data_IF_075972430416
#
_entry.id   IF_075972430416
#
_cell.length_a   1.000
_cell.length_b   1.000
_cell.length_c   1.000
_cell.angle_alpha   90.00
_cell.angle_beta   90.00
_cell.angle_gamma   90.00
#
_symmetry.space_group_name_H-M   'P 1'
#
loop_
_entity.id
_entity.type
_entity.pdbx_description
1 polymer ?
#
# COMPACT_ATOMS: atom_id res chain seq x y z
N UNK A 1 23.40 -2.30 15.13
CA UNK A 1 21.62 -2.50 14.91
C UNK A 1 20.96 -1.23 15.12
N UNK A 2 20.29 -0.87 14.19
CA UNK A 2 19.66 0.35 14.13
C UNK A 2 18.47 0.36 15.19
N UNK A 3 18.40 1.42 16.35
CA UNK A 3 16.93 1.12 17.17
C UNK A 3 15.84 1.95 16.38
N UNK A 4 15.10 0.87 16.46
CA UNK A 4 13.76 1.31 15.32
C UNK A 4 13.30 2.08 16.78
N UNK A 5 12.95 3.74 16.55
CA UNK A 5 12.07 4.62 17.63
C UNK A 5 10.95 4.22 17.77
N UNK A 6 10.11 4.51 18.58
CA UNK A 6 8.74 3.85 18.57
C UNK A 6 8.07 5.01 18.12
N UNK A 7 6.84 3.83 17.48
CA UNK A 7 6.57 4.76 16.42
C UNK A 7 6.00 5.89 16.05
N UNK A 8 5.39 5.97 17.42
CA UNK A 8 4.70 7.55 17.91
C UNK A 8 5.21 8.51 17.49
N UNK A 9 6.47 8.53 17.96
CA UNK A 9 7.85 9.59 18.01
C UNK A 9 8.16 10.13 16.77
N UNK A 10 8.52 9.02 15.52
CA UNK A 10 8.62 9.35 14.44
C UNK A 10 7.38 10.16 13.54
N UNK A 11 6.20 9.98 13.77
CA UNK A 11 5.24 10.19 13.19
C UNK A 11 4.77 11.70 13.15
N UNK A 12 5.03 12.49 14.33
CA UNK A 12 4.51 13.90 14.71
C UNK A 12 5.79 14.91 14.39
N UNK A 13 6.75 13.98 13.04
CA UNK A 13 7.75 15.25 12.79
C UNK A 13 8.23 14.84 11.32
N UNK A 14 7.34 13.90 10.54
CA UNK A 14 7.66 13.45 9.14
C UNK A 14 6.28 13.80 8.64
N UNK A 15 6.21 15.02 7.15
CA UNK A 15 5.14 14.52 5.89
C UNK A 15 4.19 13.10 6.14
N UNK A 16 2.83 12.77 6.77
CA UNK A 16 2.35 11.40 6.81
C UNK A 16 2.69 10.75 5.26
N UNK A 17 2.70 11.37 4.52
CA UNK A 17 3.43 10.69 3.05
C UNK A 17 5.05 10.30 2.93
N UNK A 18 5.55 10.31 3.86
CA UNK A 18 6.99 10.06 3.28
C UNK A 18 6.93 9.04 5.19
N UNK A 19 6.27 9.47 6.34
CA UNK A 19 6.06 8.07 7.43
C UNK A 19 5.51 6.87 6.24
N UNK A 20 4.59 6.83 5.87
CA UNK A 20 3.76 5.52 5.16
C UNK A 20 4.81 5.08 4.00
N UNK A 21 5.52 5.56 3.22
CA UNK A 21 6.84 5.10 2.69
C UNK A 21 7.60 4.75 3.64
N UNK A 22 7.90 5.33 4.47
CA UNK A 22 9.23 4.08 5.29
C UNK A 22 8.72 3.43 6.19
N UNK A 23 7.57 3.43 6.68
CA UNK A 23 7.20 2.30 7.07
C UNK A 23 6.54 0.60 6.24
N UNK A 24 5.90 1.39 5.45
CA UNK A 24 6.27 -0.07 4.52
C UNK A 24 7.61 -0.79 4.09
N UNK A 25 8.43 0.04 4.30
CA UNK A 25 10.20 -0.42 3.76
C UNK A 25 10.43 -1.78 4.93
N UNK A 26 9.80 -0.87 6.23
CA UNK A 26 10.51 -1.47 7.51
C UNK A 26 9.11 -3.11 7.67
N UNK A 27 8.06 -2.61 6.93
CA UNK A 27 7.24 -4.11 6.72
C UNK A 27 7.81 -5.28 5.97
N UNK A 28 8.34 -4.79 4.70
CA UNK A 28 8.72 -5.05 3.67
C UNK A 28 10.09 -5.98 4.56
N UNK A 29 10.96 -5.27 5.02
CA UNK A 29 12.00 -5.96 5.47
C UNK A 29 11.57 -7.53 6.81
N UNK A 30 10.31 -6.87 7.52
CA UNK A 30 9.91 -8.18 8.21
C UNK A 30 9.70 -9.32 7.21
N UNK A 31 8.84 -8.46 6.37
CA UNK A 31 8.35 -10.13 5.14
C UNK A 31 9.71 -10.93 4.86
N UNK A 32 10.83 -10.20 4.55
CA UNK A 32 12.24 -10.40 3.46
C UNK A 32 12.20 -9.61 2.30
N UNK A 33 10.74 -9.33 1.71
CA UNK A 33 10.91 -9.09 0.45
C UNK A 33 11.07 -7.52 0.41
N UNK A 34 11.01 -6.92 -1.35
CA UNK A 34 11.16 -5.86 -1.53
C UNK A 34 9.70 -5.02 -0.75
N UNK A 35 9.99 -3.97 -0.83
CA UNK A 35 8.42 -3.02 -0.81
C UNK A 35 7.32 -2.75 -1.70
N UNK A 36 7.63 -2.84 -3.00
CA UNK A 36 7.18 -3.16 -4.25
C UNK A 36 6.65 -4.64 -4.59
N UNK A 37 7.63 -5.56 -3.90
CA UNK A 37 6.69 -7.17 -3.46
C UNK A 37 5.82 -7.24 -2.59
N UNK A 38 6.21 -6.53 -1.51
CA UNK A 38 5.20 -6.69 -0.50
C UNK A 38 3.59 -5.85 -1.05
N UNK A 39 3.96 -4.99 -1.39
CA UNK A 39 2.54 -3.96 -1.93
C UNK A 39 1.64 -4.83 -2.94
N UNK A 40 2.49 -5.96 -3.85
CA UNK A 40 1.56 -6.52 -4.87
C UNK A 40 1.32 -7.67 -4.36
N UNK A 41 1.66 -8.39 -3.23
CA UNK A 41 1.08 -9.54 -2.55
C UNK A 41 0.22 -9.33 -1.77
N UNK A 42 0.16 -8.16 -0.97
CA UNK A 42 -0.66 -7.76 -0.06
C UNK A 42 -2.00 -7.58 -0.69
N UNK A 43 -1.60 -6.78 -2.21
CA UNK A 43 -3.15 -6.52 -2.88
C UNK A 43 -4.02 -7.43 -3.37
N UNK A 44 -3.10 -8.44 -4.11
CA UNK A 44 -3.38 -9.86 -4.44
C UNK A 44 -4.21 -11.03 -3.44
N UNK A 45 -3.77 -11.14 -2.41
CA UNK A 45 -3.86 -12.24 -1.67
C UNK A 45 -4.55 -11.66 0.24
N UNK A 46 -4.11 -10.57 0.61
CA UNK A 46 -4.37 -10.12 1.62
C UNK A 46 -4.99 -9.00 1.93
N UNK A 47 -5.66 -8.48 0.64
CA UNK A 47 -6.75 -7.47 0.38
C UNK A 47 -7.75 -7.94 0.71
N UNK A 48 -9.08 -7.50 -0.03
CA UNK A 48 -10.72 -7.23 0.10
C UNK A 48 -10.85 -7.71 -1.31
N UNK A 49 -10.11 -7.71 -2.28
CA UNK A 49 -9.75 -8.22 -3.28
C UNK A 49 -10.22 -10.02 -3.33
N UNK A 50 -11.06 -10.41 -4.01
CA UNK A 50 -11.10 -11.79 -4.31
C UNK A 50 -11.59 -12.35 -5.92
N UNK A 51 -11.08 -12.94 -6.21
CA UNK A 51 -11.23 -13.39 -7.75
C UNK A 51 -12.88 -14.60 -7.65
N UNK A 52 -13.03 -14.49 -6.93
CA UNK A 52 -14.30 -15.86 -6.92
C UNK A 52 -15.57 -14.67 -7.09
N UNK A 53 -15.36 -13.18 -6.62
CA UNK A 53 -15.78 -12.38 -7.51
C UNK A 53 -15.84 -11.51 -8.73
N UNK A 54 -14.35 -12.39 -9.24
CA UNK A 54 -14.76 -11.52 -10.86
C UNK A 54 -13.21 -10.55 -10.58
N UNK A 55 -12.76 -10.56 -9.16
CA UNK A 55 -12.07 -8.96 -8.69
C UNK A 55 -10.24 -9.38 -9.50
N UNK A 56 -9.95 -8.27 -9.83
CA UNK A 56 -8.38 -8.44 -10.72
C UNK A 56 -7.76 -7.40 -10.17
N UNK A 57 -6.12 -7.62 -10.05
CA UNK A 57 -5.26 -6.64 -9.88
C UNK A 57 -4.46 -5.85 -10.77
N UNK A 58 -5.01 -4.74 -11.62
CA UNK A 58 -4.27 -4.23 -12.76
C UNK A 58 -2.58 -3.39 -12.30
N UNK A 59 -2.05 -4.02 -12.62
CA UNK A 59 -0.18 -3.30 -12.48
C UNK A 59 -0.01 -2.71 -13.65
N UNK A 60 0.60 -1.24 -13.74
CA UNK A 60 1.86 -0.68 -14.09
C UNK A 60 2.98 -1.18 -14.40
N UNK A 61 2.69 -1.04 -15.92
CA UNK A 61 5.01 -1.49 -16.39
C UNK A 61 5.49 -0.21 -17.01
N UNK A 62 6.56 -0.10 -16.86
CA UNK A 62 7.14 0.28 -18.26
C UNK A 62 7.96 -0.48 -19.12
N UNK A 63 8.23 -1.58 -18.75
CA UNK A 63 9.28 -2.51 -19.65
C UNK A 63 8.54 -4.04 -19.27
N UNK A 64 9.36 -5.01 -20.17
CA UNK A 64 8.80 -5.87 -19.94
C UNK A 64 9.26 -6.85 -18.69
N UNK A 65 11.10 -6.39 -18.54
CA UNK A 65 11.48 -7.08 -17.06
C UNK A 65 10.34 -7.20 -15.94
N UNK A 66 10.41 -5.79 -15.81
CA UNK A 66 9.32 -5.49 -14.38
C UNK A 66 7.73 -6.52 -14.66
N UNK A 67 7.20 -7.27 -15.69
CA UNK A 67 6.19 -7.99 -15.66
C UNK A 67 6.90 -9.47 -15.30
N UNK A 68 7.82 -9.56 -15.55
CA UNK A 68 8.67 -11.25 -15.09
C UNK A 68 8.72 -11.02 -13.81
N UNK A 69 9.29 -9.64 -13.43
CA UNK A 69 9.15 -9.90 -11.81
C UNK A 69 8.08 -9.45 -10.92
N UNK A 70 7.34 -8.76 -11.81
CA UNK A 70 5.85 -8.20 -10.82
C UNK A 70 5.36 -10.28 -10.95
N UNK A 71 4.87 -10.74 -11.85
CA UNK A 71 4.67 -12.42 -11.71
C UNK A 71 5.10 -13.12 -10.81
N UNK A 72 6.78 -12.92 -10.58
CA UNK A 72 7.86 -12.95 -9.90
C UNK A 72 6.85 -13.77 -8.10
N UNK A 73 6.89 -12.41 -7.91
CA UNK A 73 6.60 -11.84 -7.15
C UNK A 73 5.14 -12.53 -6.45
N UNK A 74 3.76 -12.32 -7.41
CA UNK A 74 2.77 -12.83 -7.64
C UNK A 74 2.93 -14.38 -6.98
N UNK A 75 3.31 -14.99 -7.54
CA UNK A 75 3.72 -16.59 -7.42
C UNK A 75 4.39 -16.98 -5.85
N UNK A 76 5.17 -16.09 -5.46
CA UNK A 76 5.09 -15.98 -3.79
C UNK A 76 4.27 -15.86 -2.75
N UNK A 77 2.94 -15.79 -3.41
CA UNK A 77 1.88 -15.56 -2.98
C UNK A 77 1.52 -15.14 -1.81
N UNK A 78 0.59 -14.67 -0.68
CA UNK A 78 0.18 -14.30 0.68
C UNK A 78 1.44 -14.08 1.70
N UNK A 79 1.46 -12.83 1.83
CA UNK A 79 2.46 -12.30 3.08
C UNK A 79 2.24 -12.93 5.04
N UNK A 80 3.47 -12.93 5.17
CA UNK A 80 3.23 -13.25 6.98
C UNK A 80 2.70 -12.60 7.54
N UNK A 81 1.95 -13.26 8.60
CA UNK A 81 1.37 -12.27 9.66
C UNK A 81 1.82 -11.35 10.47
N UNK A 82 3.15 -11.08 10.69
CA UNK A 82 3.86 -10.13 11.55
C UNK A 82 4.02 -8.90 9.96
N UNK A 83 3.99 -9.18 8.79
CA UNK A 83 4.16 -8.29 7.45
C UNK A 83 2.15 -7.77 7.83
N UNK A 84 1.37 -8.17 7.87
CA UNK A 84 0.31 -7.70 8.00
C UNK A 84 -0.07 -7.30 8.81
N UNK A 85 0.48 -7.44 9.91
CA UNK A 85 -0.20 -6.59 11.20
C UNK A 85 0.42 -5.11 11.33
N UNK A 86 1.62 -5.27 10.42
CA UNK A 86 2.78 -3.90 10.67
C UNK A 86 1.82 -3.24 9.48
N UNK A 87 0.97 -3.75 8.06
CA UNK A 87 0.59 -3.08 7.21
C UNK A 87 -0.80 -2.40 8.37
N UNK A 88 -0.91 -2.75 8.77
CA UNK A 88 -2.64 -2.45 9.46
C UNK A 88 -2.36 -1.60 10.77
N UNK A 89 -1.22 -1.45 11.07
CA UNK A 89 -0.50 -0.30 11.98
C UNK A 89 -0.41 0.95 11.38
N UNK A 90 0.25 0.60 9.79
CA UNK A 90 0.35 2.01 9.36
C UNK A 90 -0.55 2.49 8.53
N UNK A 91 -2.09 1.56 8.10
CA UNK A 91 -3.16 2.21 7.72
C UNK A 91 -3.99 3.03 8.85
N UNK A 92 -3.76 2.36 9.93
CA UNK A 92 -4.03 3.44 11.07
C UNK A 92 -4.04 5.10 11.14
N UNK A 93 -2.69 5.36 11.08
CA UNK A 93 -1.77 6.68 10.46
C UNK A 93 -2.51 7.55 9.50
N UNK A 94 -2.79 6.47 8.52
CA UNK A 94 -2.97 7.19 7.07
C UNK A 94 -4.52 7.46 6.71
N UNK A 95 -4.65 6.20 7.42
CA UNK A 95 -6.56 6.55 6.76
C UNK A 95 -7.11 7.70 6.76
N UNK A 96 -6.96 8.52 7.87
CA UNK A 96 -7.61 9.54 7.61
C UNK A 96 -7.31 11.08 6.45
N UNK A 97 -5.95 10.74 6.21
CA UNK A 97 -6.03 11.90 5.20
C UNK A 97 -5.59 11.12 3.60
N UNK A 98 -6.07 9.88 3.79
CA UNK A 98 -6.50 8.89 2.36
C UNK A 98 -7.60 9.58 1.56
N UNK A 99 -6.75 9.86 0.46
CA UNK A 99 -8.19 10.21 -0.71
C UNK A 99 -8.87 9.12 -0.80
N UNK A 100 -10.42 9.19 -0.89
CA UNK A 100 -11.54 8.35 -1.14
C UNK A 100 -11.30 7.66 -2.78
N UNK A 101 -11.32 8.32 -3.78
CA UNK A 101 -11.01 8.11 -5.39
C UNK A 101 -10.65 9.68 -6.11
N UNK A 102 -10.23 9.51 -7.56
CA UNK A 102 -9.57 10.13 -7.69
C UNK A 102 -10.87 11.77 -8.30
N UNK A 103 -11.84 11.21 -8.72
CA UNK A 103 -13.12 12.10 -9.12
C UNK A 103 -13.70 13.25 -7.66
N UNK A 104 -13.74 12.03 -6.83
CA UNK A 104 -14.32 13.02 -5.36
C UNK A 104 -13.01 13.84 -4.62
N UNK A 105 -11.67 13.37 -4.81
CA UNK A 105 -11.04 13.96 -4.01
C UNK A 105 -10.23 15.12 -4.94
N UNK A 106 -10.09 14.90 -6.29
CA UNK A 106 -9.34 15.97 -6.55
C UNK A 106 -10.30 17.01 -8.19
N UNK A 107 -11.36 16.44 -8.69
CA UNK A 107 -12.17 16.72 -9.01
C UNK A 107 -12.66 18.31 -8.59
N UNK A 108 -12.61 19.10 -9.05
CA UNK A 108 -13.20 20.68 -9.09
C UNK A 108 -14.95 20.50 -9.07
N UNK A 109 -15.84 20.61 -8.81
CA UNK A 109 -17.19 20.25 -9.40
C UNK A 109 -17.20 21.80 -9.72
N UNK A 110 -18.18 21.32 -10.67
CA UNK A 110 -18.45 23.26 -11.47
C UNK A 110 -19.92 23.11 -10.58
N UNK A 111 -20.37 24.79 -10.44
CA UNK A 111 -21.43 25.00 -9.23
C UNK A 111 -22.72 23.78 -10.52
N UNK A 112 -23.49 23.68 -9.80
CA UNK A 112 -24.53 22.78 -10.57
C UNK A 112 -25.74 24.18 -10.14
N UNK A 113 -25.58 24.64 -11.76
CA UNK A 113 -26.80 25.27 -12.31
C UNK A 113 -28.45 24.88 -11.58
N UNK A 114 -29.12 25.87 -10.66
CA UNK A 114 -29.98 25.53 -10.01
C UNK A 114 -30.99 25.47 -10.77
N UNK A 115 -31.90 24.17 -11.07
CA UNK A 115 -32.96 24.26 -12.02
C UNK A 115 -34.57 24.30 -11.26
#
# INVERSE_FOLDING_TARGET
MADFLPLDRQAKRLPKLIYSSVSVTAAAKVAGCTPAELAYRWVAFDSVVDSKYGDAVIFGVRNYTQIEETMGWLKAGTIGQAAKDKIDEIWKVVEKDSPLDNYNSFHKQAPVAAQ
#
